data_IF_971722748033
#
_entry.id   IF_971722748033
#
_cell.length_a   1.000
_cell.length_b   1.000
_cell.length_c   1.000
_cell.angle_alpha   90.00
_cell.angle_beta   90.00
_cell.angle_gamma   90.00
#
_symmetry.space_group_name_H-M   'P 1'
#
loop_
_entity.id
_entity.type
_entity.pdbx_description
1 polymer ?
#
# COMPACT_ATOMS: atom_id res chain seq x y z
N UNK A 1 -5.48 21.66 2.33
CA UNK A 1 -5.17 20.35 1.30
C UNK A 1 -4.04 19.70 1.67
N UNK A 2 -4.65 18.43 1.95
CA UNK A 2 -3.32 17.03 1.89
C UNK A 2 -3.81 15.96 0.80
N UNK A 3 -2.56 15.70 -0.26
CA UNK A 3 -2.78 15.22 -1.30
C UNK A 3 -2.03 13.89 -0.90
N UNK A 4 -2.41 12.33 -1.60
CA UNK A 4 -1.71 11.51 -1.23
C UNK A 4 -1.77 10.71 -2.74
N UNK A 5 -1.09 10.16 -2.97
CA UNK A 5 -0.51 9.62 -4.30
C UNK A 5 -0.12 7.89 -3.94
N UNK A 6 -1.35 6.87 -4.16
CA UNK A 6 -1.05 5.54 -4.28
C UNK A 6 -0.81 4.76 -5.44
N UNK A 7 0.27 3.91 -5.64
CA UNK A 7 0.96 2.95 -6.48
C UNK A 7 1.00 2.11 -6.03
N UNK A 8 0.19 0.92 -6.82
CA UNK A 8 0.37 -0.51 -6.76
C UNK A 8 1.16 -1.64 -8.23
N UNK A 9 1.60 -2.34 -7.86
CA UNK A 9 1.34 -3.75 -8.92
C UNK A 9 2.46 -3.06 -9.79
N UNK A 10 3.64 -3.13 -9.80
CA UNK A 10 4.73 -2.77 -11.17
C UNK A 10 4.80 -3.58 -11.69
N UNK A 11 4.86 -5.24 -11.09
CA UNK A 11 5.31 -6.58 -11.60
C UNK A 11 6.54 -6.43 -12.59
N UNK A 12 7.52 -5.32 -11.98
CA UNK A 12 8.92 -5.04 -13.16
C UNK A 12 9.62 -5.93 -13.50
N UNK A 13 9.84 -6.04 -14.85
CA UNK A 13 10.96 -7.75 -14.95
C UNK A 13 12.24 -7.34 -15.60
N UNK A 14 12.65 -5.77 -15.58
CA UNK A 14 13.46 -5.40 -16.19
C UNK A 14 13.48 -5.01 -17.84
N UNK A 15 12.41 -4.98 -17.76
CA UNK A 15 12.33 -5.18 -19.56
C UNK A 15 11.96 -3.59 -19.71
N UNK A 16 12.57 -3.32 -20.80
CA UNK A 16 12.84 -1.42 -21.53
C UNK A 16 11.12 -1.03 -21.13
N UNK A 17 10.21 -1.53 -21.82
CA UNK A 17 9.74 -1.26 -22.27
C UNK A 17 8.77 -1.11 -20.80
N UNK A 18 8.47 -2.34 -19.38
CA UNK A 18 8.18 -1.65 -17.96
C UNK A 18 9.15 -0.18 -17.47
N UNK A 19 10.63 -0.52 -17.97
CA UNK A 19 10.97 0.69 -17.36
C UNK A 19 10.59 2.17 -17.81
N UNK A 20 10.27 2.19 -19.41
CA UNK A 20 9.46 3.41 -19.53
C UNK A 20 8.44 3.51 -19.01
N UNK A 21 7.63 2.96 -18.65
CA UNK A 21 6.33 2.72 -18.06
C UNK A 21 6.27 3.19 -17.12
N UNK A 22 7.04 2.36 -15.67
CA UNK A 22 7.50 2.74 -14.27
C UNK A 22 8.05 4.45 -14.25
N UNK A 23 9.17 4.44 -15.15
CA UNK A 23 9.41 6.03 -15.12
C UNK A 23 8.65 6.98 -15.33
N UNK A 24 7.28 6.87 -16.33
CA UNK A 24 6.45 7.70 -16.71
C UNK A 24 5.61 7.88 -15.76
N UNK A 25 5.19 6.79 -15.02
CA UNK A 25 4.69 7.00 -13.54
C UNK A 25 4.97 6.94 -12.74
N UNK A 26 6.43 7.46 -12.30
CA UNK A 26 6.55 7.96 -11.09
C UNK A 26 6.72 9.52 -11.67
N UNK A 27 6.87 10.25 -13.06
CA UNK A 27 7.02 10.85 -13.29
C UNK A 27 5.26 12.25 -13.29
N UNK A 28 4.41 11.49 -13.67
CA UNK A 28 3.00 11.62 -13.25
C UNK A 28 2.77 11.95 -11.92
N UNK A 29 3.09 10.87 -10.89
CA UNK A 29 3.04 11.04 -9.74
C UNK A 29 3.66 11.77 -9.01
N UNK A 30 5.26 12.32 -9.25
CA UNK A 30 5.84 13.58 -8.77
C UNK A 30 5.16 14.88 -9.35
N UNK A 31 4.98 15.16 -10.75
CA UNK A 31 4.02 16.20 -11.31
C UNK A 31 2.82 16.69 -10.36
N UNK A 32 2.51 15.69 -9.69
CA UNK A 32 1.21 15.85 -8.74
C UNK A 32 1.49 16.82 -7.28
N UNK A 33 2.88 16.33 -6.88
CA UNK A 33 3.28 17.00 -5.70
C UNK A 33 2.96 16.60 -4.13
N UNK A 34 2.57 15.55 -4.66
CA UNK A 34 2.09 14.69 -3.29
C UNK A 34 2.60 14.66 -1.86
N UNK A 35 2.51 15.06 -0.44
CA UNK A 35 2.31 14.96 0.74
C UNK A 35 2.92 13.99 1.16
N UNK A 36 2.35 12.58 0.34
CA UNK A 36 2.67 11.19 0.89
C UNK A 36 2.68 10.43 -0.54
N UNK A 37 3.57 9.60 -0.63
CA UNK A 37 3.27 8.35 -1.23
C UNK A 37 2.73 6.96 -0.67
N UNK A 38 2.39 6.42 -1.03
CA UNK A 38 1.71 4.72 -0.46
C UNK A 38 1.89 3.84 -1.85
N UNK A 39 2.72 2.86 -1.91
CA UNK A 39 2.87 1.93 -2.43
C UNK A 39 2.70 0.35 -1.90
N UNK A 40 1.54 -0.40 -2.41
CA UNK A 40 1.27 -1.12 -1.82
C UNK A 40 1.60 -2.77 -2.74
N UNK A 41 3.10 -2.66 -2.85
CA UNK A 41 3.32 -4.31 -3.17
C UNK A 41 3.42 -4.56 -5.02
N UNK A 42 4.01 -5.74 -5.30
CA UNK A 42 4.18 -6.18 -6.11
C UNK A 42 5.16 -5.45 -6.88
N UNK A 43 6.32 -4.86 -6.45
CA UNK A 43 7.51 -3.95 -6.87
C UNK A 43 8.09 -4.92 -8.12
N UNK A 44 7.96 -6.05 -8.17
CA UNK A 44 8.77 -7.08 -9.12
C UNK A 44 7.93 -7.83 -9.71
N UNK A 45 8.53 -8.53 -10.73
CA UNK A 45 7.71 -9.83 -11.31
C UNK A 45 7.73 -10.98 -10.76
N UNK A 46 9.12 -10.98 -10.06
CA UNK A 46 9.90 -12.55 -9.89
C UNK A 46 10.24 -12.14 -8.36
N UNK A 47 10.45 -11.35 -7.74
CA UNK A 47 11.07 -11.30 -6.39
C UNK A 47 12.48 -11.09 -6.16
N UNK A 48 13.07 -11.10 -7.59
CA UNK A 48 14.37 -10.22 -7.65
C UNK A 48 15.07 -9.44 -7.31
N UNK A 49 16.48 -9.71 -6.78
CA UNK A 49 16.83 -8.37 -6.31
C UNK A 49 17.36 -6.91 -7.42
N UNK A 50 17.92 -7.77 -8.37
CA UNK A 50 18.07 -6.61 -9.33
C UNK A 50 16.69 -5.71 -10.40
N UNK A 51 15.71 -6.83 -9.93
CA UNK A 51 14.45 -5.98 -10.33
C UNK A 51 13.57 -4.87 -9.08
N UNK A 52 13.93 -5.26 -7.96
CA UNK A 52 13.85 -4.67 -6.69
C UNK A 52 15.08 -3.17 -6.81
N UNK A 53 16.14 -3.37 -7.20
CA UNK A 53 17.00 -2.61 -7.23
C UNK A 53 16.66 -1.61 -8.44
N UNK A 54 16.20 -1.74 -9.26
CA UNK A 54 15.91 -0.95 -10.40
C UNK A 54 15.01 -0.08 -9.97
N UNK A 55 13.59 -0.69 -9.25
CA UNK A 55 12.59 -0.24 -8.80
C UNK A 55 12.60 0.90 -7.60
N UNK A 56 13.87 0.50 -6.54
CA UNK A 56 14.24 1.08 -5.64
C UNK A 56 14.47 2.26 -6.71
N UNK A 57 15.72 2.97 -7.30
CA UNK A 57 16.22 3.26 -7.87
C UNK A 57 15.17 4.44 -8.70
N UNK A 58 14.53 4.50 -9.36
CA UNK A 58 12.72 4.66 -9.83
C UNK A 58 12.18 5.48 -8.50
N UNK A 59 11.79 4.84 -7.65
CA UNK A 59 11.22 5.68 -6.56
C UNK A 59 12.15 6.34 -5.95
N UNK A 60 13.36 6.23 -5.78
CA UNK A 60 14.34 7.42 -5.13
C UNK A 60 14.10 8.97 -5.58
N UNK A 61 13.43 8.72 -7.47
CA UNK A 61 13.26 9.94 -8.02
C UNK A 61 11.92 10.58 -6.89
N UNK A 62 11.39 10.63 -6.13
CA UNK A 62 10.08 11.06 -5.03
C UNK A 62 11.42 12.12 -3.95
N UNK A 63 12.25 11.99 -3.82
CA UNK A 63 13.69 12.72 -3.47
C UNK A 63 12.98 13.09 -1.76
N UNK A 64 12.72 13.74 -1.27
CA UNK A 64 12.36 14.12 0.60
C UNK A 64 10.83 13.88 0.21
N UNK A 65 10.27 13.21 -0.54
CA UNK A 65 8.83 13.38 -0.60
C UNK A 65 8.22 11.95 0.72
N UNK A 66 7.79 11.81 1.63
CA UNK A 66 7.74 10.83 2.49
C UNK A 66 6.51 9.67 1.66
N UNK A 67 7.27 8.65 1.93
CA UNK A 67 6.95 7.12 1.47
C UNK A 67 6.78 6.40 1.97
N UNK A 68 5.42 5.32 2.40
CA UNK A 68 5.55 4.17 2.90
C UNK A 68 5.42 2.89 1.42
N UNK A 69 6.38 2.17 2.01
CA UNK A 69 6.67 0.75 0.93
C UNK A 69 6.21 -0.67 1.51
N UNK A 70 5.30 -1.39 0.87
CA UNK A 70 5.07 -2.77 1.35
C UNK A 70 5.41 -3.33 0.38
N UNK A 71 5.52 -5.18 0.50
CA UNK A 71 5.64 -5.71 0.17
C UNK A 71 4.62 -6.24 -0.45
N UNK A 72 4.15 -7.07 -2.08
CA UNK A 72 3.25 -7.79 -2.16
C UNK A 72 3.84 -9.63 -2.14
N UNK A 73 2.51 -10.12 -3.27
CA UNK A 73 3.09 -11.76 -3.01
C UNK A 73 4.40 -12.20 -3.88
N UNK A 74 4.43 -11.13 -4.99
CA UNK A 74 5.38 -11.17 -5.97
C UNK A 74 7.15 -10.71 -5.63
N UNK A 75 7.17 -9.94 -4.66
CA UNK A 75 8.00 -9.89 -3.87
C UNK A 75 8.96 -9.89 -3.38
N UNK A 76 7.99 -11.71 -2.76
CA UNK A 76 8.32 -12.33 -1.48
C UNK A 76 8.18 -13.99 -1.48
N UNK A 77 7.15 -14.17 -2.74
CA UNK A 77 6.80 -15.42 -3.26
C UNK A 77 8.01 -15.39 -4.76
N UNK A 78 8.82 -16.84 -4.91
CA UNK A 78 8.62 -16.55 -6.33
C UNK A 78 7.96 -17.28 -7.30
N UNK A 79 7.69 -16.63 -8.56
CA UNK A 79 6.60 -17.06 -9.48
C UNK A 79 6.72 -18.51 -9.24
N UNK A 80 5.64 -19.37 -9.42
CA UNK A 80 6.05 -20.85 -9.83
C UNK A 80 6.08 -20.71 -11.26
N UNK A 81 7.54 -21.62 -11.21
CA UNK A 81 7.98 -21.74 -13.27
C UNK A 81 6.72 -22.85 -13.71
N UNK A 82 7.27 -22.74 -15.26
CA UNK A 82 6.04 -23.43 -15.66
C UNK A 82 5.50 -24.48 -15.43
N UNK A 83 4.48 -25.51 -15.21
CA UNK A 83 3.89 -25.95 -14.59
C UNK A 83 5.05 -27.80 -14.62
N UNK A 84 5.03 -27.80 -14.00
CA UNK A 84 6.06 -29.20 -13.73
C UNK A 84 7.35 -28.46 -12.99
N UNK A 85 7.87 -27.49 -12.82
CA UNK A 85 9.00 -26.73 -11.99
C UNK A 85 8.79 -26.54 -10.87
N UNK A 86 8.60 -26.82 -9.45
CA UNK A 86 8.45 -26.08 -8.20
C UNK A 86 9.27 -25.86 -7.89
N UNK A 87 9.70 -24.66 -8.34
CA UNK A 87 10.74 -23.85 -7.47
C UNK A 87 10.93 -23.73 -5.88
N UNK A 88 12.38 -23.90 -5.25
CA UNK A 88 12.26 -24.45 -3.80
C UNK A 88 11.56 -23.01 -3.22
N UNK A 89 10.47 -22.88 -2.37
CA UNK A 89 10.01 -21.84 -1.49
C UNK A 89 11.06 -20.88 -1.63
N UNK A 90 11.19 -19.56 -1.44
CA UNK A 90 12.04 -18.18 -0.89
C UNK A 90 12.90 -19.03 -0.02
N UNK A 91 14.22 -19.63 0.31
CA UNK A 91 14.83 -19.15 1.21
C UNK A 91 14.72 -17.91 1.74
N UNK A 92 15.16 -17.78 3.39
CA UNK A 92 14.32 -16.49 4.28
C UNK A 92 15.41 -15.72 3.44
N UNK A 93 16.15 -15.42 2.51
CA UNK A 93 16.85 -14.70 1.68
C UNK A 93 16.35 -13.39 1.00
N UNK A 94 14.90 -13.77 0.28
CA UNK A 94 14.59 -13.21 -0.45
C UNK A 94 13.54 -12.20 0.47
N UNK A 95 13.11 -12.13 1.36
CA UNK A 95 12.54 -11.62 2.44
C UNK A 95 13.41 -10.85 3.49
N UNK A 96 14.48 -11.16 3.82
CA UNK A 96 15.78 -10.46 4.41
C UNK A 96 16.00 -9.37 3.37
N UNK A 97 16.08 -9.44 1.81
CA UNK A 97 16.50 -8.73 0.96
C UNK A 97 15.35 -7.34 0.88
N UNK A 98 14.30 -7.55 0.89
CA UNK A 98 13.50 -6.66 0.46
C UNK A 98 13.24 -5.69 2.15
N UNK A 99 13.24 -6.64 2.79
CA UNK A 99 13.73 -5.66 4.56
C UNK A 99 14.77 -4.82 4.82
N UNK A 100 16.07 -5.30 3.98
CA UNK A 100 17.26 -4.95 4.22
C UNK A 100 16.70 -3.27 3.23
N UNK A 101 16.53 -3.28 2.22
CA UNK A 101 16.26 -2.36 0.72
C UNK A 101 14.84 -1.48 1.42
N UNK A 102 14.42 -1.72 2.44
CA UNK A 102 12.30 -1.23 2.85
C UNK A 102 13.03 0.17 3.53
N UNK A 103 14.01 0.24 4.35
CA UNK A 103 14.59 1.94 4.98
C UNK A 103 14.78 2.68 3.60
N UNK A 104 15.38 2.30 2.51
CA UNK A 104 15.75 2.82 1.46
C UNK A 104 14.45 3.49 0.66
N UNK A 105 13.38 2.70 1.01
CA UNK A 105 12.33 2.49 -0.01
C UNK A 105 11.05 3.30 1.08
N UNK A 106 10.98 3.26 2.28
CA UNK A 106 10.37 4.54 3.00
C UNK A 106 10.90 5.43 3.97
N UNK A 107 10.34 6.31 3.71
CA UNK A 107 11.22 7.46 4.23
C UNK A 107 10.22 8.80 4.55
N UNK A 108 10.76 9.22 5.70
CA UNK A 108 9.63 11.07 6.17
C UNK A 108 9.09 10.35 7.06
N UNK A 109 8.89 9.38 7.98
CA UNK A 109 8.51 8.92 9.22
C UNK A 109 9.29 9.29 10.21
N UNK A 110 8.75 9.51 11.52
CA UNK A 110 9.75 9.66 12.84
C UNK A 110 10.11 8.45 13.09
N UNK A 111 11.13 8.43 13.20
CA UNK A 111 11.88 7.37 14.06
C UNK A 111 11.15 6.55 15.54
N UNK A 112 9.92 6.93 15.84
CA UNK A 112 9.46 5.56 16.37
C UNK A 112 10.13 4.15 15.92
N UNK A 113 10.99 4.28 16.31
CA UNK A 113 11.80 2.88 15.73
C UNK A 113 10.68 1.53 14.95
N UNK A 114 11.37 1.08 13.98
CA UNK A 114 10.68 -0.28 13.62
C UNK A 114 10.21 -0.63 15.10
N UNK A 115 8.50 -1.04 14.64
CA UNK A 115 8.31 -1.06 16.38
C UNK A 115 8.38 -3.06 16.36
N UNK A 116 9.45 -2.93 17.15
CA UNK A 116 10.08 -3.98 17.47
C UNK A 116 8.51 -4.46 18.77
N UNK A 117 7.88 -4.76 18.30
CA UNK A 117 7.21 -5.58 19.02
C UNK A 117 7.93 -5.93 20.60
N UNK A 118 7.97 -5.41 21.56
CA UNK A 118 8.93 -5.32 22.67
C UNK A 118 7.24 -6.90 23.19
N UNK A 119 8.12 -8.02 22.00
CA UNK A 119 7.22 -9.55 22.15
C UNK A 119 8.15 -10.19 23.36
N UNK A 120 7.77 -9.99 24.60
CA UNK A 120 7.88 -11.08 25.92
C UNK A 120 7.77 -12.22 24.76
N UNK A 121 8.76 -12.95 24.34
CA UNK A 121 8.86 -14.27 23.90
C UNK A 121 8.37 -14.82 22.79
N UNK A 122 8.29 -14.19 21.55
CA UNK A 122 8.68 -14.84 20.30
C UNK A 122 10.48 -14.38 20.09
N UNK A 123 11.04 -16.09 19.90
CA UNK A 123 12.19 -16.12 19.60
C UNK A 123 12.88 -15.28 18.30
N UNK A 124 14.16 -14.78 17.98
CA UNK A 124 14.13 -14.05 17.24
C UNK A 124 14.59 -15.17 15.74
N UNK A 125 13.59 -14.58 14.83
CA UNK A 125 13.15 -15.48 13.85
C UNK A 125 12.26 -15.67 13.14
N UNK A 126 11.24 -14.93 13.80
CA UNK A 126 9.45 -15.23 12.99
C UNK A 126 10.06 -13.91 11.85
N UNK A 127 10.06 -13.74 10.50
CA UNK A 127 10.05 -12.48 9.70
C UNK A 127 8.98 -12.11 9.35
N UNK A 128 7.91 -13.24 10.13
CA UNK A 128 6.14 -12.61 9.75
C UNK A 128 5.76 -11.86 10.61
N UNK A 129 6.38 -11.46 12.14
CA UNK A 129 6.60 -10.73 12.82
C UNK A 129 6.85 -9.44 12.89
N UNK A 130 7.57 -9.12 11.63
CA UNK A 130 8.31 -8.22 11.76
C UNK A 130 8.03 -6.98 10.94
N UNK A 131 6.81 -7.20 10.32
CA UNK A 131 6.26 -6.70 9.29
C UNK A 131 4.67 -5.94 9.56
N UNK A 132 4.49 -4.91 11.10
CA UNK A 132 3.69 -3.93 11.33
C UNK A 132 4.92 -2.95 10.65
N UNK A 133 4.87 -2.19 9.34
CA UNK A 133 5.74 -1.17 8.93
C UNK A 133 5.25 -0.19 9.00
N UNK A 134 5.98 0.56 10.20
CA UNK A 134 6.03 2.10 10.12
C UNK A 134 5.00 3.32 10.26
N UNK A 135 4.45 3.97 11.46
CA UNK A 135 4.05 4.63 12.02
C UNK A 135 4.53 5.82 12.22
N UNK A 136 3.62 6.92 11.56
CA UNK A 136 4.03 8.61 11.85
C UNK A 136 2.73 9.60 11.53
N UNK A 137 2.51 10.40 12.32
CA UNK A 137 2.34 11.89 11.55
C UNK A 137 3.43 12.31 10.74
N UNK A 138 2.67 12.96 9.99
CA UNK A 138 3.83 13.43 9.06
C UNK A 138 3.87 14.73 9.73
N UNK A 139 5.76 15.18 10.00
CA UNK A 139 6.30 15.87 10.81
C UNK A 139 5.47 17.16 11.01
N UNK A 140 5.44 17.71 12.16
CA UNK A 140 5.32 19.64 12.41
C UNK A 140 5.78 20.52 10.97
N UNK A 141 4.70 21.15 10.35
CA UNK A 141 5.32 21.55 9.27
C UNK A 141 4.47 21.69 7.78
N UNK A 142 3.41 20.54 7.62
CA UNK A 142 2.89 20.28 6.43
C UNK A 142 1.63 21.02 6.74
N UNK A 143 1.16 21.79 5.61
CA UNK A 143 -0.20 22.80 5.56
C UNK A 143 -1.14 22.16 5.40
N UNK A 144 -1.46 20.84 5.85
CA UNK A 144 -2.39 19.82 5.77
C UNK A 144 -2.85 19.16 7.16
N UNK A 145 -4.29 18.39 6.80
CA UNK A 145 -4.42 17.35 8.30
C UNK A 145 -3.55 16.55 8.03
N UNK A 146 -3.08 15.99 9.40
CA UNK A 146 -2.22 15.74 9.85
C UNK A 146 -2.67 14.00 9.38
N UNK A 147 -1.73 13.35 8.92
CA UNK A 147 -2.18 11.68 8.62
C UNK A 147 -1.31 10.99 9.56
N UNK A 148 -1.63 10.00 9.97
CA UNK A 148 -1.18 8.85 10.64
C UNK A 148 -1.97 7.21 9.29
N UNK A 149 -0.66 7.09 9.04
CA UNK A 149 -0.56 5.56 8.41
C UNK A 149 -0.30 4.35 8.59
N UNK A 150 -0.95 3.23 9.02
CA UNK A 150 -0.52 2.18 9.75
C UNK A 150 -0.41 1.06 8.36
N UNK A 151 0.40 0.61 8.15
CA UNK A 151 0.81 -0.29 6.35
C UNK A 151 1.39 -1.55 7.22
N UNK A 152 0.43 -3.06 6.30
CA UNK A 152 0.72 -4.24 6.94
C UNK A 152 1.25 -5.05 5.96
N UNK A 153 2.00 -5.78 5.98
CA UNK A 153 2.51 -7.14 4.92
C UNK A 153 1.05 -8.20 5.04
N UNK A 154 0.83 -8.70 4.02
CA UNK A 154 -0.98 -9.21 3.88
C UNK A 154 -0.34 -11.02 3.28
N UNK A 155 0.94 -10.61 2.92
CA UNK A 155 1.57 -11.70 2.55
C UNK A 155 2.36 -12.53 3.52
N UNK A 156 2.16 -13.99 3.05
CA UNK A 156 1.43 -15.00 2.32
C UNK A 156 -0.15 -14.81 3.31
N UNK A 157 -0.10 -14.50 4.66
CA UNK A 157 -1.47 -14.29 5.64
C UNK A 157 -1.32 -13.23 6.09
N UNK A 158 -2.76 -12.72 6.86
CA UNK A 158 -2.29 -11.79 7.40
C UNK A 158 -2.39 -12.32 9.06
N UNK A 159 -1.41 -11.95 9.92
CA UNK A 159 -1.97 -12.64 11.16
C UNK A 159 -2.58 -11.95 11.98
N UNK A 160 -2.74 -12.70 12.93
CA UNK A 160 -3.48 -11.98 14.35
C UNK A 160 -2.58 -11.25 14.60
N UNK A 161 -1.35 -11.39 15.09
CA UNK A 161 -0.39 -10.46 16.41
C UNK A 161 -0.25 -9.24 15.25
N UNK A 162 -0.28 -9.33 13.78
CA UNK A 162 -0.01 -8.16 13.36
C UNK A 162 -1.01 -6.82 13.20
N UNK A 163 -2.52 -7.85 13.15
CA UNK A 163 -3.65 -7.23 13.27
C UNK A 163 -3.33 -6.16 14.57
N UNK A 164 -3.41 -6.92 15.72
CA UNK A 164 -3.37 -6.18 17.01
C UNK A 164 -2.38 -5.14 17.05
N UNK A 165 -1.18 -5.62 16.71
CA UNK A 165 -0.22 -4.76 16.68
C UNK A 165 -0.46 -3.23 15.96
N UNK A 166 -1.03 -3.69 14.33
CA UNK A 166 -1.14 -2.15 13.78
C UNK A 166 -3.15 -1.74 14.45
N UNK A 167 -3.14 -2.65 15.08
CA UNK A 167 -4.60 -1.91 15.44
C UNK A 167 -4.24 -1.37 17.28
N UNK A 168 -3.15 -1.68 17.81
CA UNK A 168 -2.56 -0.75 19.18
C UNK A 168 -1.36 0.78 18.17
N UNK A 169 -1.25 0.23 17.43
CA UNK A 169 -0.64 1.55 16.62
C UNK A 169 -1.92 2.71 15.90
N UNK A 170 -2.97 2.26 15.34
CA UNK A 170 -3.82 3.11 15.00
C UNK A 170 -4.32 3.90 16.15
N UNK A 171 -4.30 3.13 17.43
CA UNK A 171 -5.20 3.78 18.47
C UNK A 171 -4.29 5.18 18.87
N UNK A 172 -3.04 5.25 18.42
CA UNK A 172 -2.42 5.87 18.48
C UNK A 172 -2.36 7.34 17.95
N UNK A 173 -3.24 7.27 16.62
CA UNK A 173 -3.16 8.51 16.07
C UNK A 173 -3.60 9.50 16.62
N UNK A 174 -3.33 10.67 16.71
CA UNK A 174 -3.84 11.91 17.03
C UNK A 174 -5.13 12.25 16.62
N UNK A 175 -5.76 13.24 17.53
CA UNK A 175 -7.26 13.37 17.70
C UNK A 175 -7.13 14.30 15.94
N UNK A 176 -8.22 13.95 15.02
CA UNK A 176 -8.39 14.86 13.85
C UNK A 176 -7.29 14.48 13.01
N UNK A 177 -6.13 13.68 12.93
CA UNK A 177 -5.59 12.99 11.68
C UNK A 177 -6.31 12.26 11.06
N UNK A 178 -5.79 11.85 9.61
CA UNK A 178 -6.58 11.73 8.71
C UNK A 178 -5.89 9.87 8.93
N UNK A 179 -6.64 8.78 9.32
CA UNK A 179 -6.02 7.52 9.51
C UNK A 179 -6.34 6.70 8.06
N UNK A 180 -5.40 6.36 8.02
CA UNK A 180 -5.00 5.19 6.42
C UNK A 180 -4.54 3.99 7.02
N UNK A 181 -5.03 2.83 6.58
CA UNK A 181 -4.52 1.51 6.65
C UNK A 181 -3.80 1.30 4.84
N UNK A 182 -3.16 0.45 4.91
CA UNK A 182 -2.45 -0.03 3.81
C UNK A 182 -1.98 -1.58 4.17
N UNK A 183 -2.04 -2.68 2.99
CA UNK A 183 -1.90 -3.59 2.71
C UNK A 183 -2.20 -3.77 1.09
N UNK A 184 -0.91 -5.14 0.96
CA UNK A 184 -1.05 -5.29 -0.83
C UNK A 184 -2.68 -6.28 -0.82
N UNK A 185 -3.20 -7.10 -0.30
CA UNK A 185 -4.45 -8.04 -1.23
C UNK A 185 -6.10 -7.49 -0.43
N UNK A 186 -6.42 -7.72 -1.50
CA UNK A 186 -7.87 -7.07 -1.60
C UNK A 186 -8.48 -7.22 -0.19
N UNK A 187 -9.58 -6.16 0.30
CA UNK A 187 -10.41 -5.88 1.29
C UNK A 187 -11.56 -6.18 0.49
N UNK A 188 -11.87 -5.84 -0.36
CA UNK A 188 -13.42 -6.01 -1.15
C UNK A 188 -13.08 -6.78 -2.88
N UNK A 189 -14.32 -7.25 -3.02
CA UNK A 189 -14.06 -7.84 -4.42
C UNK A 189 -14.46 -6.48 -5.48
N UNK A 190 -13.72 -6.28 -6.87
CA UNK A 190 -13.90 -5.24 -7.57
C UNK A 190 -15.12 -5.48 -8.61
N UNK A 191 -15.92 -4.60 -9.21
CA UNK A 191 -17.14 -4.68 -9.83
C UNK A 191 -16.50 -5.33 -11.46
N UNK A 192 -16.72 -6.13 -11.76
CA UNK A 192 -16.80 -6.97 -12.99
C UNK A 192 -15.18 -7.87 -13.05
N UNK A 193 -15.11 -8.36 -12.04
CA UNK A 193 -13.66 -8.87 -12.00
C UNK A 193 -14.30 -10.22 -11.34
N UNK A 194 -13.64 -11.32 -12.02
CA UNK A 194 -14.04 -12.88 -11.40
C UNK A 194 -13.13 -12.71 -10.00
N UNK A 195 -13.64 -13.32 -9.14
CA UNK A 195 -13.24 -13.13 -7.86
C UNK A 195 -12.04 -15.03 -7.95
N UNK A 196 -11.18 -15.00 -7.64
CA UNK A 196 -9.54 -15.99 -7.57
C UNK A 196 -9.76 -16.18 -6.24
N UNK A 197 -9.27 -17.41 -5.57
CA UNK A 197 -8.25 -17.28 -4.44
C UNK A 197 -7.06 -16.97 -4.30
N UNK A 198 -7.12 -16.60 -3.03
CA UNK A 198 -6.09 -15.32 -3.05
C UNK A 198 -6.39 -13.91 -3.37
N UNK A 199 -7.33 -13.47 -4.09
CA UNK A 199 -7.42 -12.41 -4.56
C UNK A 199 -7.58 -11.43 -3.04
N UNK A 200 -8.78 -11.53 -2.08
CA UNK A 200 -8.97 -10.65 -0.94
C UNK A 200 -7.65 -11.34 0.30
N UNK A 201 -7.30 -10.37 1.37
CA UNK A 201 -6.76 -11.02 2.36
C UNK A 201 -7.38 -11.85 3.29
N UNK A 202 -6.76 -12.65 3.77
CA UNK A 202 -7.16 -13.94 4.54
C UNK A 202 -8.18 -13.06 5.74
N UNK A 203 -9.02 -13.61 5.95
CA UNK A 203 -10.18 -12.60 7.02
C UNK A 203 -10.42 -11.52 6.87
N UNK A 204 -10.72 -11.14 5.45
CA UNK A 204 -10.67 -9.59 4.99
C UNK A 204 -11.85 -9.08 5.85
N UNK A 205 -13.07 -9.62 6.12
CA UNK A 205 -14.27 -9.38 6.99
C UNK A 205 -13.53 -8.98 8.31
N UNK A 206 -12.55 -9.81 9.24
CA UNK A 206 -12.73 -9.38 10.23
C UNK A 206 -11.68 -8.21 10.57
N UNK A 207 -10.70 -7.98 9.31
CA UNK A 207 -9.99 -6.43 9.16
C UNK A 207 -10.68 -5.48 8.64
N UNK A 208 -12.13 -5.83 8.06
CA UNK A 208 -13.07 -4.38 7.57
C UNK A 208 -13.51 -4.04 9.24
N UNK A 209 -14.14 -4.91 10.28
CA UNK A 209 -14.42 -5.11 11.15
C UNK A 209 -13.80 -3.98 12.03
N UNK A 210 -12.42 -4.63 12.06
CA UNK A 210 -11.37 -3.98 12.72
C UNK A 210 -11.26 -2.49 12.49
N UNK A 211 -11.11 -2.41 11.56
CA UNK A 211 -10.70 -1.29 10.39
C UNK A 211 -12.07 -0.16 11.15
N UNK A 212 -13.28 -0.60 10.93
CA UNK A 212 -14.51 0.26 11.83
C UNK A 212 -14.42 0.83 12.72
N UNK A 213 -14.11 -0.43 14.00
CA UNK A 213 -14.00 -0.27 15.03
C UNK A 213 -12.66 0.92 15.67
N UNK A 214 -12.02 0.73 14.68
CA UNK A 214 -10.69 1.75 15.09
C UNK A 214 -10.97 3.15 14.62
N UNK A 215 -12.18 3.44 13.91
CA UNK A 215 -12.20 4.59 12.58
C UNK A 215 -11.19 4.83 11.93
N UNK A 216 -11.01 3.95 10.86
CA UNK A 216 -9.84 4.45 9.84
C UNK A 216 -10.76 4.61 8.91
N UNK A 217 -10.64 6.03 8.19
CA UNK A 217 -11.06 7.02 7.23
C UNK A 217 -10.80 6.13 5.95
N UNK A 218 -9.86 5.82 5.22
CA UNK A 218 -9.12 5.01 4.19
C UNK A 218 -8.31 3.84 4.27
N UNK A 219 -8.74 2.73 3.79
CA UNK A 219 -7.96 1.92 3.72
C UNK A 219 -7.04 1.78 1.95
N UNK A 220 -6.26 1.29 2.02
CA UNK A 220 -5.55 1.54 0.51
C UNK A 220 -4.89 -0.18 0.69
N UNK A 221 -5.28 -0.63 -1.01
CA UNK A 221 -4.54 -1.83 -1.55
C UNK A 221 -4.69 -1.96 -2.50
N UNK A 222 -3.86 -2.70 -3.30
CA UNK A 222 -3.36 -2.96 -4.61
C UNK A 222 -3.81 -4.62 -4.87
N UNK A 223 -2.96 -5.90 -5.62
CA UNK A 223 -3.37 -7.05 -6.01
C UNK A 223 -4.29 -7.17 -7.18
N UNK A 224 -5.38 -6.40 -6.88
CA UNK A 224 -6.58 -6.62 -8.11
C UNK A 224 -6.11 -6.20 -9.12
N UNK A 225 -5.66 -5.13 -9.73
CA UNK A 225 -4.72 -4.46 -10.30
C UNK A 225 -5.84 -3.34 -11.64
N UNK A 226 -7.08 -3.48 -10.38
CA UNK A 226 -8.03 -2.62 -10.86
C UNK A 226 -7.99 -1.33 -9.59
N UNK A 227 -8.24 -0.46 -10.20
CA UNK A 227 -8.53 1.11 -10.09
C UNK A 227 -10.07 1.26 -9.23
N UNK A 228 -10.16 1.04 -8.12
CA UNK A 228 -11.66 1.12 -7.42
C UNK A 228 -11.81 2.22 -6.36
N UNK A 229 -13.19 2.12 -5.68
CA UNK A 229 -13.06 2.97 -4.84
C UNK A 229 -14.24 2.53 -4.34
N UNK A 230 -14.49 2.45 -3.17
CA UNK A 230 -15.95 1.56 -2.01
C UNK A 230 -16.29 2.26 -1.31
N UNK A 231 -17.16 2.85 -0.81
CA UNK A 231 -17.66 3.47 1.03
C UNK A 231 -18.68 2.41 1.53
N UNK A 232 -17.95 2.17 2.74
CA UNK A 232 -18.72 1.46 4.31
C UNK A 232 -19.12 2.34 4.76
N UNK A 233 -20.49 2.33 5.32
CA UNK A 233 -20.91 2.73 6.83
C UNK A 233 -21.54 2.09 7.53
N UNK A 234 -21.26 2.14 8.61
CA UNK A 234 -22.50 1.03 9.61
C UNK A 234 -22.71 1.62 10.64
N UNK A 235 -23.44 3.44 10.60
CA UNK A 235 -23.79 4.06 11.26
C UNK A 235 -22.73 4.62 12.46
N UNK A 236 -21.79 3.74 12.84
CA UNK A 236 -20.39 4.30 13.52
C UNK A 236 -19.54 5.02 12.77
N UNK A 237 -19.29 5.04 11.77
CA UNK A 237 -18.78 5.99 10.91
C UNK A 237 -18.81 5.85 9.38
N UNK A 238 -17.61 6.30 8.59
CA UNK A 238 -17.45 5.44 7.13
C UNK A 238 -16.03 5.45 6.92
N UNK A 239 -15.59 4.45 7.02
CA UNK A 239 -14.48 3.83 6.01
C UNK A 239 -14.58 3.37 4.66
N UNK A 240 -13.52 4.67 4.01
CA UNK A 240 -12.97 4.37 2.15
C UNK A 240 -12.52 3.01 1.62
N UNK A 241 -12.82 2.65 0.87
CA UNK A 241 -11.73 1.24 0.89
C UNK A 241 -11.41 1.44 -0.93
N UNK A 242 -9.90 1.48 -1.16
CA UNK A 242 -9.45 1.81 -2.50
C UNK A 242 -8.62 0.91 -2.66
N UNK A 243 -8.64 0.21 -4.15
CA UNK A 243 -7.18 -0.48 -4.93
C UNK A 243 -7.03 0.05 -6.30
N UNK A 244 -5.76 0.39 -6.31
CA UNK A 244 -4.93 0.79 -6.87
C UNK A 244 -5.03 0.29 -8.50
N UNK A 245 -4.86 1.01 -9.52
CA UNK A 245 -4.24 0.26 -10.71
C UNK A 245 -2.84 -0.45 -10.66
N UNK A 246 -2.48 -1.45 -11.71
CA UNK A 246 -1.50 -1.49 -12.05
C UNK A 246 -0.35 -0.87 -13.23
N UNK A 247 0.41 -0.98 -12.99
CA UNK A 247 1.74 -0.43 -14.10
C UNK A 247 0.89 -1.19 -15.93
N UNK A 248 0.72 -2.44 -16.02
CA UNK A 248 0.31 -3.16 -16.69
C UNK A 248 -1.09 -3.87 -16.40
N UNK A 249 -2.23 -3.50 -16.87
CA UNK A 249 -3.55 -3.40 -16.65
C UNK A 249 -4.24 -4.60 -17.80
N UNK A 250 -4.80 -5.96 -17.50
CA UNK A 250 -4.76 -6.96 -18.60
C UNK A 250 -4.29 -7.16 -19.60
N UNK A 251 -3.26 -6.75 -20.17
CA UNK A 251 -2.48 -6.84 -21.43
C UNK A 251 -2.87 -5.45 -22.02
N UNK A 252 -3.36 -4.51 -21.51
CA UNK A 252 -3.36 -2.84 -21.90
C UNK A 252 -2.35 -2.04 -21.13
N UNK A 253 -1.58 -1.70 -21.87
CA UNK A 253 -0.61 -0.52 -21.16
C UNK A 253 -0.89 0.52 -20.75
N UNK A 254 -2.19 0.55 -19.84
CA UNK A 254 -3.03 2.17 -19.50
C UNK A 254 -2.09 2.08 -17.55
N UNK A 255 -1.09 2.08 -17.39
CA UNK A 255 -0.07 2.51 -16.38
C UNK A 255 -1.57 3.12 -15.43
N UNK A 256 -1.83 3.35 -14.47
CA UNK A 256 -2.61 4.19 -13.72
C UNK A 256 -2.26 4.19 -12.03
N UNK A 257 -2.81 5.55 -11.40
CA UNK A 257 -2.67 5.38 -9.44
C UNK A 257 -3.94 5.88 -9.57
N UNK A 258 -3.76 6.39 -8.19
CA UNK A 258 -4.52 6.82 -7.43
C UNK A 258 -4.31 8.18 -6.59
N UNK A 259 -4.75 8.87 -7.61
CA UNK A 259 -4.44 10.45 -6.17
C UNK A 259 -5.26 10.25 -5.45
N UNK A 260 -5.25 11.14 -4.01
CA UNK A 260 -6.31 11.32 -3.00
C UNK A 260 -6.30 12.53 -2.49
N UNK A 261 -6.95 13.12 -2.44
CA UNK A 261 -7.35 14.41 -2.14
C UNK A 261 -8.28 14.67 -0.30
N UNK A 262 -7.72 15.02 0.51
CA UNK A 262 -8.40 15.18 1.75
C UNK A 262 -8.50 16.77 2.09
N UNK A 263 -9.85 16.94 2.28
CA UNK A 263 -9.28 18.72 2.49
C UNK A 263 -10.97 18.85 3.52
N UNK A 264 -11.09 19.98 3.94
CA UNK A 264 -11.92 20.01 5.39
C UNK A 264 -13.13 19.24 6.20
N UNK A 265 -12.97 17.57 5.95
CA UNK A 265 -13.24 16.97 6.41
C UNK A 265 -14.17 16.52 4.98
N UNK A 266 -13.29 16.40 4.00
CA UNK A 266 -14.08 16.15 2.23
C UNK A 266 -12.93 15.02 1.94
N UNK A 267 -13.16 14.06 1.63
CA UNK A 267 -11.95 13.05 0.81
C UNK A 267 -12.54 12.51 -1.02
N UNK A 268 -11.65 13.12 -1.95
CA UNK A 268 -11.68 12.59 -3.24
C UNK A 268 -10.88 11.92 -3.66
N UNK A 269 -11.33 10.46 -4.74
CA UNK A 269 -10.20 9.52 -5.16
C UNK A 269 -10.02 9.50 -6.63
N UNK A 270 -9.02 10.26 -7.52
CA UNK A 270 -9.33 10.02 -8.83
C UNK A 270 -8.52 9.08 -9.07
N UNK A 271 -8.70 8.19 -10.18
CA UNK A 271 -7.82 7.24 -11.12
C UNK A 271 -7.40 8.27 -12.15
N UNK A 272 -5.49 8.23 -12.24
CA UNK A 272 -5.05 9.25 -12.67
C UNK A 272 -4.76 7.95 -13.95
N UNK A 273 -4.99 7.94 -15.29
CA UNK A 273 -4.03 7.45 -16.67
C UNK A 273 -2.72 7.78 -16.81
N UNK A 274 -1.93 7.34 -16.53
CA UNK A 274 -0.26 8.00 -17.21
C UNK A 274 -0.67 7.76 -18.87
N UNK A 275 -0.80 7.11 -19.74
CA UNK A 275 -1.46 7.34 -21.03
C UNK A 275 -1.85 8.29 -21.82
N UNK A 276 -3.40 8.44 -21.36
CA UNK A 276 -4.49 9.18 -21.21
C UNK A 276 -4.00 11.01 -20.78
N UNK A 277 -3.56 10.81 -19.66
CA UNK A 277 -3.66 11.67 -18.87
C UNK A 277 -4.70 12.35 -17.82
N UNK A 278 -5.96 11.85 -18.51
CA UNK A 278 -7.39 11.72 -17.93
C UNK A 278 -7.53 11.22 -16.43
N UNK A 279 -7.94 12.83 -15.36
CA UNK A 279 -8.10 11.83 -14.24
C UNK A 279 -10.33 11.46 -14.66
N UNK A 280 -10.15 10.15 -13.59
CA UNK A 280 -11.84 9.92 -13.70
C UNK A 280 -11.78 9.94 -12.36
N UNK A 281 -13.05 10.43 -11.47
CA UNK A 281 -13.66 10.56 -10.24
C UNK A 281 -14.19 9.29 -10.06
N UNK A 282 -13.18 8.53 -8.68
CA UNK A 282 -13.80 6.85 -8.51
C UNK A 282 -14.51 7.44 -7.21
N UNK A 283 -14.39 8.50 -6.41
CA UNK A 283 -15.21 8.49 -4.52
C UNK A 283 -14.70 10.00 -4.93
N UNK A 284 -16.27 10.90 -3.66
CA UNK A 284 -16.20 12.10 -3.53
C UNK A 284 -17.31 12.19 -2.07
N UNK A 285 -16.87 11.93 -1.08
CA UNK A 285 -17.58 12.43 0.07
C UNK A 285 -17.28 12.93 1.24
N UNK A 286 -17.51 13.55 2.12
CA UNK A 286 -17.31 13.55 3.69
C UNK A 286 -16.69 12.43 4.24
N UNK A 287 -15.75 13.06 4.47
CA UNK A 287 -14.86 11.66 6.17
C UNK A 287 -16.09 11.94 7.53
N UNK A 288 -16.21 10.76 8.33
CA UNK A 288 -16.81 10.93 9.51
C UNK A 288 -16.29 12.08 10.46
N UNK A 289 -16.83 12.85 10.78
CA UNK A 289 -17.05 13.70 11.80
C UNK A 289 -16.87 13.09 13.31
N UNK A 290 -15.61 12.90 13.64
CA UNK A 290 -14.97 12.40 14.97
C UNK A 290 -15.71 12.83 16.03
N UNK A 291 -16.92 12.90 16.73
CA UNK A 291 -16.92 13.28 18.20
C UNK A 291 -16.07 13.06 19.14
#
# INVERSE_FOLDING_TARGET
>A
MTRIVHLSDFHFDGSPELRRALRSLVDSAIARRPDLVVITGDLSADGRAAELDEVAGELGRFGAIPRVVIPGNRDLEPSVGPPGEARPLPVDSDLDYFLALEPALTLGFDEAGPGTIDGGGAGAGDPAAAWITRFGGLAAGHKGADIHVVAVNSTPRLRSEALEAAAGQMRRAAPGALRVFALHHGLLPVPGRKLRDGDLTHRAGDVLALLADLHVDLALHGHIHRANAWQLSDGRGTLVVASAGALVNDGRRDASYLEILAERGRLSIWRRSVSTGRPTLLYEGALATRR
#
